data_IF_327579249771
#
_entry.id   IF_327579249771
#
_cell.length_a   1.000
_cell.length_b   1.000
_cell.length_c   1.000
_cell.angle_alpha   90.00
_cell.angle_beta   90.00
_cell.angle_gamma   90.00
#
_symmetry.space_group_name_H-M   'P 1'
#
loop_
_entity.id
_entity.type
_entity.pdbx_description
1 polymer ?
#
# COMPACT_ATOMS: atom_id res chain seq x y z
N UNK A 1 19.50 2.12 -4.50
CA UNK A 1 18.86 1.03 -5.45
C UNK A 1 17.65 0.33 -4.79
N UNK A 2 17.92 -0.58 -3.90
CA UNK A 2 16.71 -1.28 -3.60
C UNK A 2 15.76 -0.79 -2.52
N UNK A 3 16.21 0.46 -1.81
CA UNK A 3 15.32 1.00 -0.50
C UNK A 3 14.21 1.73 -1.55
N UNK A 4 15.03 2.62 -2.55
CA UNK A 4 14.30 3.74 -3.44
C UNK A 4 13.36 3.03 -3.96
N UNK A 5 13.58 1.59 -5.14
CA UNK A 5 12.54 0.68 -5.41
C UNK A 5 11.57 0.88 -4.82
N UNK A 6 11.78 0.15 -3.31
CA UNK A 6 10.70 -0.29 -2.38
C UNK A 6 9.42 0.72 -1.92
N UNK A 7 10.30 2.33 -1.51
CA UNK A 7 9.85 3.51 -1.75
C UNK A 7 8.80 3.92 -2.75
N UNK A 8 9.55 3.91 -4.28
CA UNK A 8 8.50 4.37 -5.47
C UNK A 8 7.30 3.17 -5.37
N UNK A 9 7.73 1.54 -5.52
CA UNK A 9 6.34 1.06 -5.26
C UNK A 9 5.56 1.21 -3.87
N UNK A 10 5.75 2.03 -2.97
CA UNK A 10 4.77 2.22 -2.01
C UNK A 10 4.04 3.38 -2.21
N UNK A 11 4.69 4.45 -2.99
CA UNK A 11 4.23 5.87 -3.59
C UNK A 11 2.91 5.41 -4.60
N UNK A 12 3.37 4.72 -5.39
CA UNK A 12 2.52 4.02 -6.30
C UNK A 12 1.55 3.21 -5.83
N UNK A 13 1.43 2.00 -4.53
CA UNK A 13 0.41 1.77 -3.86
C UNK A 13 -0.31 2.51 -3.05
N UNK A 14 0.20 3.73 -2.43
CA UNK A 14 -0.65 5.05 -2.08
C UNK A 14 -1.54 5.07 -2.90
N UNK A 15 -1.28 5.31 -4.37
CA UNK A 15 -1.26 6.42 -5.02
C UNK A 15 -2.67 5.79 -5.53
N UNK A 16 -2.56 4.26 -6.15
CA UNK A 16 -3.89 3.60 -6.30
C UNK A 16 -4.64 3.29 -5.17
N UNK A 17 -4.37 3.25 -3.82
CA UNK A 17 -5.23 2.96 -2.67
C UNK A 17 -6.25 4.18 -2.98
N UNK A 18 -5.54 5.46 -3.29
CA UNK A 18 -6.59 6.70 -2.85
C UNK A 18 -7.42 6.70 -4.19
N UNK A 19 -7.23 6.28 -5.81
CA UNK A 19 -7.55 6.28 -6.64
C UNK A 19 -8.94 5.34 -6.15
N UNK A 20 -8.77 3.92 -5.75
CA UNK A 20 -9.63 2.86 -5.51
C UNK A 20 -10.71 3.53 -4.50
N UNK A 21 -10.04 4.18 -3.98
CA UNK A 21 -11.02 4.91 -2.52
C UNK A 21 -11.88 6.03 -3.42
N UNK A 22 -11.44 6.81 -4.54
CA UNK A 22 -12.40 7.81 -4.96
C UNK A 22 -13.47 7.18 -6.19
N UNK A 23 -12.68 6.28 -6.71
CA UNK A 23 -13.83 5.40 -7.43
C UNK A 23 -14.88 4.36 -6.67
N UNK A 24 -15.04 4.20 -5.82
CA UNK A 24 -15.67 3.80 -4.55
C UNK A 24 -16.26 1.91 -5.17
N UNK A 25 -14.33 1.70 -5.38
CA UNK A 25 -14.46 0.32 -6.14
C UNK A 25 -12.92 -0.71 -5.78
N UNK A 26 -13.81 -1.22 -4.70
CA UNK A 26 -12.88 -2.44 -3.72
C UNK A 26 -11.79 -3.30 -4.85
N UNK A 27 -12.07 -3.30 -5.91
CA UNK A 27 -11.55 -4.65 -6.97
C UNK A 27 -10.58 -3.78 -7.89
N UNK A 28 -10.52 -2.15 -7.76
CA UNK A 28 -9.30 -1.57 -8.76
C UNK A 28 -8.19 -1.98 -8.13
N UNK A 29 -7.83 -2.34 -7.19
CA UNK A 29 -5.99 -2.54 -6.45
C UNK A 29 -5.77 -3.67 -6.88
N UNK A 30 -6.62 -4.76 -6.78
CA UNK A 30 -6.81 -6.62 -7.35
C UNK A 30 -6.33 -6.19 -8.30
N UNK A 31 -6.81 -5.68 -9.31
CA UNK A 31 -7.01 -5.88 -11.11
C UNK A 31 -5.52 -5.04 -11.51
N UNK A 32 -5.55 -3.47 -10.47
CA UNK A 32 -4.39 -2.63 -11.05
C UNK A 32 -3.20 -2.59 -10.64
N UNK A 33 -2.89 -3.08 -9.30
CA UNK A 33 -2.00 -3.28 -8.56
C UNK A 33 -1.59 -4.79 -8.26
N UNK A 34 -1.95 -5.52 -7.05
CA UNK A 34 -1.79 -6.59 -6.76
C UNK A 34 -1.58 -7.64 -7.32
N UNK A 35 -2.22 -8.05 -8.54
CA UNK A 35 -1.49 -9.37 -9.70
C UNK A 35 -0.19 -8.70 -9.99
N UNK A 36 0.07 -7.80 -10.50
CA UNK A 36 1.79 -7.28 -11.26
C UNK A 36 2.87 -6.81 -9.83
N UNK A 37 2.16 -6.87 -8.83
CA UNK A 37 3.11 -6.29 -7.68
C UNK A 37 3.89 -7.45 -7.20
N UNK A 38 2.61 -8.59 -6.85
CA UNK A 38 3.15 -9.73 -6.19
C UNK A 38 4.61 -10.75 -7.44
N UNK A 39 4.20 -10.40 -8.24
CA UNK A 39 5.48 -10.65 -9.14
C UNK A 39 7.54 -9.91 -8.65
N UNK A 40 6.88 -8.86 -8.20
CA UNK A 40 7.94 -7.93 -7.84
C UNK A 40 8.42 -8.48 -6.24
N UNK A 41 7.36 -8.11 -5.14
CA UNK A 41 7.88 -8.70 -4.22
C UNK A 41 8.13 -10.02 -3.65
N UNK A 42 7.75 -10.74 -4.27
CA UNK A 42 8.65 -12.64 -4.25
C UNK A 42 10.26 -12.70 -4.89
N UNK A 43 10.12 -11.57 -5.77
CA UNK A 43 11.84 -11.72 -6.52
C UNK A 43 13.12 -11.21 -5.25
N UNK A 44 12.56 -10.27 -4.37
CA UNK A 44 13.07 -9.36 -3.36
C UNK A 44 12.87 -9.65 -1.87
N UNK A 45 14.01 -9.87 -1.37
CA UNK A 45 13.85 -10.24 0.42
C UNK A 45 13.23 -8.93 1.11
N UNK A 46 12.86 -8.22 0.55
CA UNK A 46 12.43 -6.85 1.08
C UNK A 46 11.28 -6.56 2.34
N UNK A 47 10.88 -7.67 2.33
CA UNK A 47 9.49 -7.79 3.83
C UNK A 47 9.75 -7.10 4.65
N UNK A 48 11.03 -6.60 5.38
CA UNK A 48 11.47 -6.27 6.71
C UNK A 48 11.47 -4.54 6.13
N UNK A 49 11.86 -4.38 5.13
CA UNK A 49 11.81 -2.57 4.56
C UNK A 49 10.11 -2.56 4.44
N UNK A 50 9.26 -2.92 3.53
CA UNK A 50 7.95 -3.08 3.40
C UNK A 50 7.18 -2.78 4.41
N UNK A 51 7.59 -3.66 5.71
CA UNK A 51 6.97 -4.01 6.98
C UNK A 51 7.10 -2.58 7.38
N UNK A 52 8.49 -1.35 7.71
CA UNK A 52 8.32 -0.60 8.33
C UNK A 52 8.18 1.02 7.50
N UNK A 53 8.13 0.50 5.99
CA UNK A 53 7.67 1.33 5.23
C UNK A 53 5.71 1.44 5.45
N UNK A 54 5.18 0.59 5.75
CA UNK A 54 4.23 0.61 6.21
C UNK A 54 3.32 0.86 7.67
N UNK A 55 4.72 0.32 8.55
CA UNK A 55 4.09 1.25 9.51
C UNK A 55 4.13 2.88 9.52
N UNK A 56 5.17 3.33 8.88
CA UNK A 56 5.47 4.48 9.11
C UNK A 56 4.59 5.56 8.34
N UNK A 57 3.90 5.03 7.12
CA UNK A 57 2.96 5.20 6.24
C UNK A 57 1.53 5.36 7.12
N UNK A 58 1.41 4.65 7.99
CA UNK A 58 0.08 4.71 8.96
C UNK A 58 0.35 5.90 10.02
N UNK A 59 1.70 5.48 10.37
CA UNK A 59 2.21 6.88 11.23
C UNK A 59 1.63 8.14 10.97
N UNK A 60 2.04 8.59 9.73
CA UNK A 60 1.84 9.68 8.60
C UNK A 60 1.05 10.14 8.36
N UNK A 61 -0.07 8.94 8.17
CA UNK A 61 -1.86 9.28 7.15
C UNK A 61 -2.35 9.59 8.78
N UNK A 62 -1.66 9.25 9.89
CA UNK A 62 -3.02 9.15 11.03
C UNK A 62 -2.52 10.45 11.87
N UNK A 63 -1.07 11.51 11.43
CA UNK A 63 -0.99 12.93 11.71
C UNK A 63 -1.57 13.81 10.44
N UNK A 64 -1.79 13.41 9.59
CA UNK A 64 -2.22 14.40 7.90
C UNK A 64 -3.39 14.17 7.99
N UNK A 65 -4.12 13.38 8.23
CA UNK A 65 -5.49 13.25 7.53
C UNK A 65 -6.60 13.23 9.47
N UNK A 66 -7.76 13.78 8.99
CA UNK A 66 -8.60 13.36 10.17
C UNK A 66 -8.65 12.06 10.13
N UNK A 67 -9.59 11.18 11.87
CA UNK A 67 -9.94 10.23 11.23
C UNK A 67 -11.61 9.92 10.57
N UNK A 68 -12.15 10.91 9.93
CA UNK A 68 -13.47 10.39 9.12
C UNK A 68 -12.51 10.28 7.73
N UNK A 69 -11.72 11.39 7.07
CA UNK A 69 -10.67 10.88 6.28
C UNK A 69 -10.01 9.20 6.28
N UNK A 70 -9.52 9.27 7.33
CA UNK A 70 -8.92 7.66 7.28
C UNK A 70 -9.73 6.37 6.75
N UNK A 71 -10.71 6.63 7.63
CA UNK A 71 -11.94 5.29 7.05
C UNK A 71 -11.86 4.55 5.96
N UNK A 72 -11.81 5.68 4.93
CA UNK A 72 -11.94 5.70 3.55
C UNK A 72 -11.07 5.19 2.64
N UNK A 73 -9.56 5.34 3.32
CA UNK A 73 -8.21 5.01 2.71
C UNK A 73 -8.18 3.50 3.27
N UNK A 74 -8.44 3.46 4.63
CA UNK A 74 -7.62 2.49 5.03
C UNK A 74 -8.21 1.04 5.14
N UNK A 75 -9.15 0.46 4.08
CA UNK A 75 -10.04 -0.55 3.53
C UNK A 75 -8.98 -1.07 2.55
N UNK A 76 -8.25 -0.01 1.80
CA UNK A 76 -7.42 -0.03 0.73
C UNK A 76 -6.01 -0.39 1.25
N UNK A 77 -5.23 0.20 2.30
CA UNK A 77 -3.95 -0.05 2.57
C UNK A 77 -3.94 -1.39 3.60
N UNK A 78 -5.32 -1.78 4.18
CA UNK A 78 -5.30 -2.83 5.03
C UNK A 78 -5.34 -4.61 3.58
N UNK A 79 -6.17 -4.16 1.99
CA UNK A 79 -5.98 -4.77 1.39
C UNK A 79 -4.37 -5.53 0.76
N UNK A 80 -3.71 -3.91 1.00
CA UNK A 80 -2.14 -4.28 0.21
C UNK A 80 -1.39 -4.73 1.14
N UNK A 81 -1.74 -4.81 2.49
CA UNK A 81 -1.26 -5.28 3.55
C UNK A 81 -1.33 -6.88 3.53
N UNK A 82 -2.74 -7.23 3.55
CA UNK A 82 -2.85 -9.02 3.07
C UNK A 82 -2.10 -9.51 2.43
N UNK A 83 -2.26 -8.94 1.12
CA UNK A 83 -1.41 -9.01 0.18
C UNK A 83 0.01 -9.70 -0.01
N UNK A 84 0.65 -8.39 0.32
CA UNK A 84 2.06 -7.98 0.89
C UNK A 84 3.09 -8.25 1.79
N UNK A 85 2.36 -8.72 2.98
CA UNK A 85 3.01 -8.27 4.47
C UNK A 85 2.29 -9.73 4.83
N UNK A 86 2.25 -10.64 4.41
CA UNK A 86 1.75 -12.20 4.66
C UNK A 86 2.33 -12.45 5.91
N UNK A 87 2.09 -13.01 6.70
CA UNK A 87 2.88 -13.73 7.85
C UNK A 87 4.14 -14.44 7.80
#
# INVERSE_FOLDING_TARGET
ERLEQVLQQWILILRHSAMAMLLNDSEYLQRRVLDWLSGLVQAHDTQSIDTQVYQLLNTRLNELLSTKALVFIQPFLEQVKSYLLKP
#
